data_IF_816879463485
#
_entry.id   IF_816879463485
#
_cell.length_a   1.000
_cell.length_b   1.000
_cell.length_c   1.000
_cell.angle_alpha   90.00
_cell.angle_beta   90.00
_cell.angle_gamma   90.00
#
_symmetry.space_group_name_H-M   'P 1'
#
loop_
_entity.id
_entity.type
_entity.pdbx_description
1 polymer ?
#
# COMPACT_ATOMS: atom_id res chain seq x y z
N UNK A 1 -48.31 11.19 34.29
CA UNK A 1 -46.88 10.78 33.33
C UNK A 1 -46.35 10.06 34.38
N UNK A 2 -46.52 8.89 33.30
CA UNK A 2 -45.11 7.74 34.03
C UNK A 2 -43.55 8.17 34.11
N UNK A 3 -42.81 8.01 35.40
CA UNK A 3 -41.04 8.51 35.22
C UNK A 3 -41.05 7.89 34.30
N UNK A 4 -39.96 7.91 33.01
CA UNK A 4 -39.39 7.24 32.31
C UNK A 4 -38.08 6.96 32.71
N UNK A 5 -37.49 6.33 33.07
CA UNK A 5 -36.20 5.83 33.24
C UNK A 5 -35.31 5.85 32.15
N UNK A 6 -34.41 6.87 31.99
CA UNK A 6 -33.56 7.14 30.81
C UNK A 6 -32.10 6.36 30.34
N UNK A 7 -31.77 5.96 31.91
CA UNK A 7 -30.65 4.97 31.78
C UNK A 7 -31.32 3.52 32.38
N UNK A 8 -30.37 2.96 31.74
CA UNK A 8 -28.99 2.75 31.09
C UNK A 8 -29.53 2.61 29.75
N UNK A 9 -28.31 3.50 28.68
CA UNK A 9 -28.71 3.80 27.75
C UNK A 9 -27.59 2.88 26.96
N UNK A 10 -27.80 1.90 25.80
CA UNK A 10 -27.20 1.10 25.36
C UNK A 10 -26.54 1.19 23.83
N UNK A 11 -26.96 2.53 23.32
CA UNK A 11 -26.54 3.10 22.08
C UNK A 11 -27.64 3.30 20.96
N UNK A 12 -27.03 3.72 19.76
CA UNK A 12 -28.25 3.55 18.75
C UNK A 12 -28.36 2.42 18.23
N UNK A 13 -29.68 2.68 18.42
CA UNK A 13 -30.97 1.49 17.30
C UNK A 13 -32.18 2.32 16.40
N UNK A 14 -31.34 2.30 15.12
CA UNK A 14 -32.31 3.12 14.33
C UNK A 14 -33.45 2.23 12.84
N UNK A 15 -32.95 1.14 13.26
CA UNK A 15 -33.82 -0.02 12.95
C UNK A 15 -34.98 -0.92 13.39
N UNK A 16 -34.62 -1.18 14.88
CA UNK A 16 -35.70 -2.17 15.19
C UNK A 16 -37.35 -1.37 15.63
N UNK A 17 -38.45 -1.85 15.78
CA UNK A 17 -39.67 -1.16 16.74
C UNK A 17 -39.48 -0.30 17.67
N UNK A 18 -40.19 0.55 18.15
CA UNK A 18 -40.38 1.25 19.10
C UNK A 18 -40.69 0.00 20.42
N UNK A 19 -41.02 -0.83 20.18
CA UNK A 19 -41.73 -1.79 21.19
C UNK A 19 -40.58 -2.61 21.70
N UNK A 20 -39.34 -2.68 21.19
CA UNK A 20 -38.00 -3.21 21.27
C UNK A 20 -36.88 -1.92 21.57
N UNK A 21 -37.24 -1.31 21.69
CA UNK A 21 -35.86 0.26 22.11
C UNK A 21 -36.41 -0.05 23.15
N UNK A 22 -36.83 -0.53 24.24
CA UNK A 22 -36.79 -0.67 25.86
C UNK A 22 -36.81 -2.40 26.05
N UNK A 23 -35.47 -2.73 26.71
CA UNK A 23 -35.62 -3.97 26.91
C UNK A 23 -35.94 -3.91 28.67
N UNK A 24 -36.95 -4.60 29.40
CA UNK A 24 -37.00 -4.72 30.63
C UNK A 24 -36.40 -6.03 31.12
N UNK A 25 -36.83 -6.26 32.86
CA UNK A 25 -36.00 -7.62 33.39
C UNK A 25 -34.77 -7.10 34.36
N UNK A 26 -34.01 -7.97 34.21
CA UNK A 26 -32.91 -7.92 35.24
C UNK A 26 -31.67 -7.19 34.41
N UNK A 27 -31.71 -7.18 33.28
CA UNK A 27 -30.89 -6.31 32.41
C UNK A 27 -31.36 -5.23 32.01
N UNK A 28 -32.12 -3.97 32.00
CA UNK A 28 -32.92 -3.20 31.47
C UNK A 28 -31.51 -1.85 30.58
N UNK A 29 -32.13 -1.76 29.68
CA UNK A 29 -31.38 -1.42 28.29
C UNK A 29 -32.59 -0.31 27.60
N UNK A 30 -32.07 0.65 27.57
CA UNK A 30 -32.74 1.80 26.58
C UNK A 30 -31.92 1.93 24.97
N UNK A 31 -32.22 2.07 24.32
CA UNK A 31 -32.10 2.19 22.86
C UNK A 31 -32.51 4.20 22.33
N UNK A 32 -31.11 4.58 22.03
CA UNK A 32 -32.05 5.96 21.14
C UNK A 32 -31.67 5.57 19.61
N UNK A 33 -32.88 6.27 18.91
CA UNK A 33 -32.81 6.70 17.85
C UNK A 33 -31.66 7.23 16.94
N UNK A 34 -30.62 8.13 17.74
CA UNK A 34 -29.93 9.06 17.35
C UNK A 34 -29.05 9.34 18.47
N UNK A 35 -28.02 10.13 18.20
CA UNK A 35 -26.80 10.24 19.46
C UNK A 35 -25.98 11.07 18.65
N UNK A 36 -26.68 12.62 18.29
CA UNK A 36 -25.84 13.36 18.28
C UNK A 36 -25.49 14.43 19.30
N UNK A 37 -23.92 14.56 19.41
CA UNK A 37 -23.08 15.18 19.96
C UNK A 37 -22.99 14.52 21.91
N UNK A 38 -23.27 13.45 22.08
CA UNK A 38 -23.16 12.81 23.14
C UNK A 38 -22.04 11.55 22.78
N UNK A 39 -21.48 11.09 24.32
CA UNK A 39 -20.97 10.01 24.51
C UNK A 39 -21.75 9.11 25.10
N UNK A 40 -21.99 8.06 24.64
CA UNK A 40 -22.66 6.92 26.08
C UNK A 40 -21.70 6.07 25.99
N UNK A 41 -21.13 5.96 27.64
CA UNK A 41 -20.37 5.04 27.96
C UNK A 41 -21.32 3.64 28.41
N UNK A 42 -20.20 2.32 28.55
CA UNK A 42 -19.85 1.37 28.83
C UNK A 42 -21.22 1.15 29.75
N UNK A 43 -21.24 2.05 30.63
CA UNK A 43 -22.38 1.75 31.98
C UNK A 43 -23.89 2.43 31.50
N UNK A 44 -24.00 2.89 30.37
CA UNK A 44 -25.04 3.32 29.82
C UNK A 44 -25.42 4.69 30.15
N UNK A 45 -24.52 5.64 30.78
CA UNK A 45 -24.00 7.05 31.19
C UNK A 45 -24.15 8.06 29.53
N UNK A 46 -24.90 8.83 29.36
CA UNK A 46 -24.47 9.68 28.42
C UNK A 46 -23.87 11.11 29.16
N UNK A 47 -22.85 11.49 27.81
CA UNK A 47 -22.38 12.76 28.53
C UNK A 47 -22.10 13.79 27.18
N UNK A 48 -22.46 14.98 27.30
CA UNK A 48 -21.85 16.10 25.75
C UNK A 48 -20.60 15.76 25.58
N UNK A 49 -20.42 15.64 24.19
CA UNK A 49 -18.92 15.54 23.69
C UNK A 49 -18.01 16.27 23.86
N UNK A 50 -16.78 16.25 24.67
CA UNK A 50 -15.67 17.52 24.80
C UNK A 50 -15.49 18.14 23.51
N UNK A 51 -15.84 19.47 23.16
CA UNK A 51 -15.55 20.21 22.24
C UNK A 51 -13.93 20.67 21.72
N UNK A 52 -14.21 20.63 20.06
CA UNK A 52 -12.91 20.25 19.93
C UNK A 52 -11.50 21.33 20.53
N UNK A 53 -10.75 21.75 20.05
CA UNK A 53 -9.56 22.85 20.04
C UNK A 53 -8.53 22.59 19.03
N UNK A 54 -8.80 23.76 18.27
CA UNK A 54 -7.92 23.97 16.95
C UNK A 54 -6.31 23.85 17.73
N UNK A 55 -5.84 22.95 16.78
CA UNK A 55 -4.22 22.86 17.73
C UNK A 55 -3.31 23.11 16.70
N UNK A 56 -3.34 23.53 15.15
CA UNK A 56 -2.82 24.08 14.59
C UNK A 56 -3.52 24.35 13.02
N UNK A 57 -2.49 25.92 12.62
CA UNK A 57 -3.88 26.37 11.41
C UNK A 57 -3.08 25.68 10.11
N UNK A 58 -2.36 24.83 10.64
CA UNK A 58 -1.78 23.72 9.09
C UNK A 58 -2.69 22.72 8.49
N UNK A 59 -3.03 22.59 7.17
CA UNK A 59 -4.17 21.40 7.08
C UNK A 59 -3.17 20.42 6.57
N UNK A 60 -2.92 19.62 7.68
CA UNK A 60 -2.50 18.51 7.38
C UNK A 60 -2.98 17.45 6.58
N UNK A 61 -3.19 16.70 6.02
CA UNK A 61 -3.67 15.55 5.74
C UNK A 61 -3.12 13.90 5.61
N UNK A 62 -4.11 13.05 5.82
CA UNK A 62 -3.47 11.58 5.56
C UNK A 62 -2.72 11.29 6.70
N UNK A 63 -3.00 12.15 7.80
CA UNK A 63 -2.35 11.91 9.34
C UNK A 63 -1.97 10.68 9.25
N UNK A 64 -0.65 9.95 9.73
CA UNK A 64 -0.21 8.67 10.07
C UNK A 64 0.81 8.31 11.23
N UNK A 65 0.63 7.92 12.43
CA UNK A 65 2.21 7.40 12.81
C UNK A 65 2.12 5.94 12.76
N UNK A 66 3.68 5.73 12.65
CA UNK A 66 4.27 4.56 12.53
C UNK A 66 4.49 3.68 13.73
N UNK A 67 3.44 2.58 13.63
CA UNK A 67 3.40 1.75 14.71
C UNK A 67 4.74 1.23 15.49
N UNK A 68 5.83 1.69 14.52
CA UNK A 68 7.46 1.23 14.83
C UNK A 68 8.03 2.02 15.51
N UNK A 69 7.93 3.05 15.09
CA UNK A 69 8.94 4.19 15.35
C UNK A 69 8.06 4.79 16.16
N UNK A 70 7.14 5.29 16.04
CA UNK A 70 6.22 6.10 16.82
C UNK A 70 6.21 7.86 16.15
N UNK A 71 7.13 7.90 15.46
CA UNK A 71 7.08 9.07 14.38
C UNK A 71 5.71 9.49 13.66
N UNK A 72 5.26 10.32 13.73
CA UNK A 72 3.85 11.02 13.18
C UNK A 72 4.16 11.85 11.30
N UNK A 73 3.98 11.16 11.04
CA UNK A 73 3.57 11.57 9.14
C UNK A 73 2.40 12.25 8.90
N UNK A 74 2.42 12.60 7.47
CA UNK A 74 1.21 13.37 6.74
C UNK A 74 1.30 13.95 5.57
N UNK A 75 0.51 14.37 4.98
CA UNK A 75 0.20 15.44 3.61
C UNK A 75 0.25 16.93 4.24
N UNK A 76 1.09 18.03 3.56
CA UNK A 76 0.58 19.27 3.42
C UNK A 76 0.58 20.10 2.35
N UNK A 77 -0.31 20.61 1.77
CA UNK A 77 -0.15 21.09 -0.11
C UNK A 77 1.17 20.34 -1.20
N UNK A 78 0.52 18.81 -1.08
CA UNK A 78 1.52 17.74 -1.89
C UNK A 78 2.74 17.13 -1.32
N UNK A 79 3.06 18.48 -0.68
CA UNK A 79 4.29 17.35 0.80
C UNK A 79 3.83 16.16 1.47
N UNK A 80 5.02 15.45 1.28
CA UNK A 80 5.34 14.51 2.37
C UNK A 80 5.92 15.26 3.55
N UNK A 81 5.30 15.30 4.66
CA UNK A 81 5.81 15.94 6.54
C UNK A 81 5.99 14.76 7.57
N UNK A 82 7.26 14.36 7.99
CA UNK A 82 7.33 14.47 9.38
C UNK A 82 6.66 15.36 10.03
N UNK A 83 5.67 15.34 11.02
CA UNK A 83 4.75 15.81 12.36
C UNK A 83 5.11 15.75 12.97
N UNK A 84 5.50 17.02 14.00
CA UNK A 84 5.77 16.60 15.58
C UNK A 84 4.81 17.09 16.41
N UNK A 85 4.00 16.07 17.00
CA UNK A 85 2.49 15.63 17.15
C UNK A 85 2.33 16.97 18.46
N UNK A 86 3.77 17.24 19.29
CA UNK A 86 3.85 18.21 20.81
C UNK A 86 3.61 19.63 20.19
N UNK A 87 3.88 19.72 19.08
CA UNK A 87 3.99 21.41 18.62
C UNK A 87 3.26 22.04 17.76
N UNK A 88 3.11 20.74 16.55
CA UNK A 88 2.38 20.66 15.19
C UNK A 88 3.69 21.66 14.23
N UNK A 89 4.77 21.51 14.67
CA UNK A 89 5.78 21.73 13.57
C UNK A 89 6.37 20.67 12.50
N UNK A 90 6.49 20.86 11.28
CA UNK A 90 6.81 19.51 10.60
C UNK A 90 7.81 19.97 9.81
N UNK A 91 8.57 18.71 9.54
CA UNK A 91 9.88 18.65 8.35
C UNK A 91 9.30 18.36 6.64
N UNK A 92 9.53 18.89 5.97
CA UNK A 92 9.08 18.68 4.71
C UNK A 92 9.63 17.22 3.90
N UNK A 93 9.74 16.19 3.71
CA UNK A 93 10.38 15.35 3.34
C UNK A 93 10.37 14.81 1.82
N UNK A 94 9.20 14.92 1.06
CA UNK A 94 9.28 14.75 -0.51
C UNK A 94 7.99 15.05 -1.30
N UNK A 95 8.24 15.30 -2.37
CA UNK A 95 6.93 15.85 -3.39
C UNK A 95 6.26 14.04 -3.95
N UNK A 96 4.93 14.28 -3.05
CA UNK A 96 4.30 13.12 -3.25
C UNK A 96 2.74 12.96 -3.58
N UNK A 97 2.12 14.56 -3.87
CA UNK A 97 1.02 14.74 -4.64
C UNK A 97 0.11 14.97 -3.01
N UNK A 98 -1.42 14.51 -4.06
CA UNK A 98 -2.39 15.10 -3.08
C UNK A 98 -2.58 13.35 -2.81
N UNK A 99 -3.14 13.23 -1.46
CA UNK A 99 -3.11 12.09 -1.15
C UNK A 99 -1.98 10.62 -0.46
N UNK A 100 -1.98 10.65 0.83
CA UNK A 100 -1.00 9.45 1.11
C UNK A 100 -1.49 8.32 1.70
N UNK A 101 -0.90 6.71 1.52
CA UNK A 101 -1.11 5.92 2.35
C UNK A 101 0.47 5.41 2.59
N UNK A 102 0.34 5.23 4.34
CA UNK A 102 1.65 4.72 4.49
C UNK A 102 1.22 3.06 5.64
N UNK A 103 2.52 2.68 5.17
CA UNK A 103 2.72 1.51 5.65
C UNK A 103 4.75 1.22 6.39
N UNK A 104 4.86 0.73 7.33
CA UNK A 104 5.69 -0.09 7.68
C UNK A 104 6.52 -0.98 7.12
N UNK A 105 7.16 -0.88 6.28
CA UNK A 105 8.30 -1.49 5.25
C UNK A 105 9.64 -1.91 5.91
N UNK A 106 9.66 -3.23 7.24
CA UNK A 106 11.10 -3.46 6.86
C UNK A 106 11.26 -2.43 8.78
N UNK A 107 12.07 -1.73 8.32
CA UNK A 107 12.69 -0.43 8.83
C UNK A 107 12.71 0.50 8.85
N UNK A 108 11.76 1.13 7.97
CA UNK A 108 11.80 1.58 6.78
C UNK A 108 9.68 2.24 6.57
N UNK A 109 9.85 3.78 7.08
CA UNK A 109 8.57 4.11 6.36
C UNK A 109 8.34 4.33 5.16
N UNK A 110 7.42 3.42 3.91
CA UNK A 110 6.86 3.52 3.04
C UNK A 110 5.53 4.29 2.87
N UNK A 111 6.00 5.20 1.77
CA UNK A 111 4.39 5.91 1.46
C UNK A 111 4.21 6.04 0.30
N UNK A 112 2.95 5.92 -0.42
CA UNK A 112 2.43 5.85 -1.92
C UNK A 112 2.04 7.32 -2.17
N UNK A 113 1.95 7.86 -2.67
CA UNK A 113 1.45 9.25 -3.28
C UNK A 113 1.43 9.30 -4.55
N UNK A 114 0.23 10.21 -5.75
CA UNK A 114 0.46 10.36 -6.91
C UNK A 114 1.62 10.35 -7.28
N UNK A 115 2.61 11.14 -7.44
CA UNK A 115 4.35 11.17 -7.57
C UNK A 115 4.82 9.67 -7.79
N UNK A 116 4.46 9.20 -7.00
CA UNK A 116 4.93 7.50 -6.60
C UNK A 116 5.43 6.91 -5.22
N UNK A 117 6.32 6.05 -5.07
CA UNK A 117 6.52 5.46 -3.80
C UNK A 117 7.85 5.69 -3.46
N UNK A 118 7.61 6.15 -2.05
CA UNK A 118 8.82 6.35 -1.77
C UNK A 118 9.35 6.03 0.05
N UNK A 119 10.64 6.06 0.21
CA UNK A 119 10.78 5.30 1.40
C UNK A 119 11.40 6.57 2.36
N UNK A 120 11.63 6.67 3.60
CA UNK A 120 12.13 7.53 5.01
C UNK A 120 12.95 6.00 5.53
N UNK A 121 14.40 6.52 5.78
CA UNK A 121 14.99 5.26 6.97
C UNK A 121 14.92 6.13 7.99
N UNK A 122 14.61 7.07 8.41
CA UNK A 122 14.55 7.81 9.67
C UNK A 122 16.01 9.15 9.63
N UNK A 123 16.15 9.38 8.13
CA UNK A 123 17.46 10.69 7.66
C UNK A 123 16.72 11.08 6.70
N UNK A 124 16.29 10.66 5.79
CA UNK A 124 16.38 11.29 4.36
C UNK A 124 14.94 10.05 3.63
N UNK A 125 13.88 10.97 2.82
CA UNK A 125 13.12 10.15 2.06
C UNK A 125 14.08 10.04 0.58
N UNK A 126 13.68 9.08 -0.15
CA UNK A 126 14.07 8.28 -1.29
C UNK A 126 13.12 7.69 -2.13
N UNK A 127 13.19 8.12 -3.65
CA UNK A 127 11.70 7.43 -4.23
C UNK A 127 12.58 5.75 -3.83
N UNK A 128 11.25 4.96 -3.85
CA UNK A 128 11.59 3.72 -3.41
C UNK A 128 12.04 2.56 -5.03
N UNK A 129 11.22 3.08 -6.52
CA UNK A 129 11.51 2.66 -7.20
C UNK A 129 12.37 3.52 -8.18
N UNK A 130 13.43 2.44 -9.01
CA UNK A 130 14.23 3.42 -9.87
C UNK A 130 13.36 3.06 -11.41
N UNK A 131 13.72 3.75 -12.44
CA UNK A 131 12.76 3.40 -13.63
C UNK A 131 13.67 2.85 -14.61
N UNK A 132 13.03 2.36 -15.48
CA UNK A 132 13.57 1.05 -16.46
C UNK A 132 14.72 2.07 -17.29
N UNK A 133 15.52 1.93 -17.76
CA UNK A 133 16.66 2.48 -18.76
C UNK A 133 15.79 2.44 -19.93
N UNK A 134 16.38 3.29 -21.28
CA UNK A 134 15.91 3.15 -22.27
C UNK A 134 17.25 2.19 -23.15
N UNK A 135 16.98 1.51 -24.07
CA UNK A 135 17.79 0.77 -24.67
C UNK A 135 19.01 1.15 -25.11
N UNK A 136 20.09 0.64 -25.49
CA UNK A 136 21.31 1.30 -25.28
C UNK A 136 21.43 1.53 -26.68
N UNK A 137 22.26 2.36 -27.18
CA UNK A 137 22.23 2.57 -28.70
C UNK A 137 24.19 1.65 -29.12
N UNK A 138 23.96 0.79 -29.63
CA UNK A 138 25.30 -0.10 -29.95
C UNK A 138 25.31 0.23 -31.54
N UNK A 139 26.98 0.07 -31.50
CA UNK A 139 28.12 0.40 -32.64
C UNK A 139 29.37 -0.70 -32.56
N UNK A 140 29.42 -0.96 -34.05
CA UNK A 140 30.33 -1.60 -34.25
C UNK A 140 31.86 -0.79 -34.44
N UNK A 141 33.04 -1.75 -34.36
CA UNK A 141 34.19 -0.86 -34.26
C UNK A 141 35.56 -1.95 -34.29
N UNK A 142 36.21 -1.61 -34.37
CA UNK A 142 37.71 -2.62 -34.33
C UNK A 142 38.26 -3.24 -33.44
N UNK A 143 38.15 -4.50 -33.25
CA UNK A 143 38.45 -5.23 -31.97
C UNK A 143 38.97 -7.08 -31.56
N UNK A 144 38.49 -7.49 -31.10
CA UNK A 144 38.76 -8.85 -31.27
C UNK A 144 37.55 -9.80 -31.03
N UNK A 145 36.54 -9.01 -30.75
CA UNK A 145 35.00 -9.91 -30.73
C UNK A 145 35.17 -10.53 -31.90
N UNK A 146 34.67 -11.83 -31.76
CA UNK A 146 33.98 -12.99 -32.92
C UNK A 146 32.75 -12.43 -33.70
N UNK A 147 33.13 -12.60 -35.40
CA UNK A 147 31.99 -12.57 -36.37
C UNK A 147 30.42 -12.66 -35.27
N UNK A 148 29.64 -12.32 -35.76
CA UNK A 148 28.30 -12.57 -35.02
C UNK A 148 27.47 -11.30 -34.71
N UNK A 149 26.01 -11.81 -34.22
CA UNK A 149 24.93 -11.09 -33.54
C UNK A 149 25.12 -10.81 -32.28
N UNK A 150 25.47 -9.73 -31.75
CA UNK A 150 25.13 -9.48 -29.96
C UNK A 150 24.53 -8.70 -29.48
N UNK A 151 23.93 -9.10 -28.38
CA UNK A 151 22.63 -8.25 -27.55
C UNK A 151 23.31 -7.85 -26.60
N UNK A 152 22.48 -6.46 -26.16
CA UNK A 152 22.76 -5.29 -24.92
C UNK A 152 21.77 -5.32 -24.60
N UNK A 153 21.64 -5.17 -22.84
CA UNK A 153 20.95 -4.19 -22.01
C UNK A 153 21.52 -3.95 -20.81
N UNK A 154 20.35 -2.50 -20.53
CA UNK A 154 21.29 -1.95 -19.35
C UNK A 154 20.26 -2.24 -18.16
N UNK A 155 20.97 -1.77 -16.75
CA UNK A 155 20.07 -1.41 -15.77
C UNK A 155 20.88 -0.49 -14.68
N UNK A 156 19.65 0.70 -14.36
CA UNK A 156 20.30 1.79 -13.95
C UNK A 156 20.74 0.89 -11.94
N UNK A 157 21.41 1.78 -11.42
CA UNK A 157 21.82 0.58 -10.43
C UNK A 157 21.89 2.16 -8.87
N UNK A 158 21.01 2.41 -7.93
CA UNK A 158 21.08 2.86 -6.72
C UNK A 158 21.75 2.16 -5.73
N UNK A 159 22.94 2.53 -5.12
CA UNK A 159 23.95 1.59 -4.49
C UNK A 159 23.62 0.03 -5.15
N UNK A 160 23.63 -1.17 -4.20
CA UNK A 160 22.95 -1.88 -4.38
C UNK A 160 21.71 -2.71 -4.69
N UNK A 161 20.54 -1.26 -5.27
CA UNK A 161 19.60 -1.77 -5.70
C UNK A 161 19.63 -1.45 -7.21
N UNK A 162 18.86 -2.45 -7.94
CA UNK A 162 19.19 -2.63 -9.11
C UNK A 162 17.80 -2.52 -10.03
N UNK A 163 17.40 -1.63 -10.88
CA UNK A 163 15.86 -1.49 -11.60
C UNK A 163 15.43 -2.53 -12.40
N UNK A 164 15.04 -2.76 -13.46
CA UNK A 164 14.69 -3.40 -14.40
C UNK A 164 15.40 -3.27 -15.92
N UNK A 165 16.43 -4.26 -16.86
CA UNK A 165 16.70 -3.84 -17.52
C UNK A 165 16.09 -3.26 -18.46
N UNK A 166 16.59 -2.54 -19.39
CA UNK A 166 16.20 -1.99 -20.64
C UNK A 166 15.85 -3.27 -21.71
N UNK A 167 14.78 -2.66 -22.56
CA UNK A 167 14.43 -3.83 -23.83
C UNK A 167 16.16 -3.96 -24.53
N UNK A 168 15.86 -4.96 -25.36
CA UNK A 168 17.35 -5.57 -25.82
C UNK A 168 17.70 -5.16 -27.06
N UNK A 169 18.69 -4.55 -26.89
CA UNK A 169 19.95 -3.86 -28.67
C UNK A 169 20.43 -4.82 -29.17
N UNK A 170 20.57 -4.90 -30.01
CA UNK A 170 21.26 -6.00 -30.93
C UNK A 170 21.84 -5.64 -32.08
N UNK A 171 22.95 -6.29 -32.49
CA UNK A 171 24.38 -5.62 -33.36
C UNK A 171 24.94 -6.46 -33.88
N UNK A 172 24.93 -6.61 -35.52
CA UNK A 172 25.74 -7.41 -35.59
C UNK A 172 27.69 -7.02 -35.86
N UNK A 173 28.16 -7.76 -35.74
CA UNK A 173 29.70 -7.28 -35.28
C UNK A 173 30.40 -8.40 -36.27
N UNK A 174 31.29 -7.71 -37.17
CA UNK A 174 31.92 -8.24 -37.70
C UNK A 174 33.80 -8.97 -37.47
N UNK A 175 34.52 -9.36 -38.74
CA UNK A 175 35.67 -10.32 -38.22
C UNK A 175 36.30 -9.30 -37.22
N UNK A 176 37.18 -9.66 -36.19
CA UNK A 176 38.17 -8.59 -35.43
C UNK A 176 37.17 -7.05 -35.32
N UNK A 177 35.96 -7.57 -34.98
CA UNK A 177 34.92 -6.29 -34.46
C UNK A 177 35.16 -6.01 -32.53
N UNK A 178 34.60 -4.97 -32.36
CA UNK A 178 34.23 -4.64 -31.12
C UNK A 178 32.98 -3.84 -31.01
N UNK A 179 32.29 -3.52 -30.02
CA UNK A 179 31.13 -2.70 -28.79
C UNK A 179 31.32 -1.85 -28.76
N UNK A 180 30.81 -0.93 -29.07
CA UNK A 180 30.59 0.38 -28.48
C UNK A 180 29.16 0.17 -27.94
N UNK A 181 29.00 0.58 -26.93
CA UNK A 181 27.42 1.17 -26.28
C UNK A 181 27.58 2.45 -25.71
N UNK A 182 26.91 2.82 -26.77
CA UNK A 182 26.62 4.84 -25.79
C UNK A 182 25.07 4.43 -24.87
N UNK A 183 25.38 5.47 -23.55
CA UNK A 183 24.65 4.73 -22.81
C UNK A 183 23.52 5.97 -22.57
N UNK A 184 22.16 5.30 -22.18
CA UNK A 184 21.10 6.64 -22.16
C UNK A 184 21.42 7.97 -21.30
N UNK A 185 20.92 9.40 -21.54
CA UNK A 185 21.20 10.25 -20.74
C UNK A 185 20.90 9.78 -18.93
N UNK A 186 21.52 10.68 -18.10
CA UNK A 186 20.96 10.46 -16.93
C UNK A 186 20.49 11.60 -16.10
N UNK A 187 18.96 11.50 -16.02
CA UNK A 187 17.58 12.01 -15.74
C UNK A 187 18.17 12.13 -14.27
N UNK A 188 18.28 10.88 -13.19
CA UNK A 188 18.18 11.01 -12.17
C UNK A 188 19.30 11.23 -11.34
N UNK A 189 19.76 11.95 -10.76
CA UNK A 189 20.93 12.34 -10.14
C UNK A 189 21.34 11.22 -8.97
N UNK A 190 20.12 10.34 -8.27
CA UNK A 190 20.80 9.69 -7.17
C UNK A 190 21.19 8.03 -7.69
N UNK A 191 21.25 8.11 -9.47
CA UNK A 191 21.84 7.30 -9.81
C UNK A 191 23.34 6.84 -9.86
N UNK A 192 23.75 5.83 -8.63
CA UNK A 192 25.14 5.66 -8.82
C UNK A 192 25.95 4.98 -9.50
N UNK A 193 25.43 3.91 -10.69
CA UNK A 193 25.68 3.32 -11.77
C UNK A 193 25.16 2.85 -12.49
N UNK A 194 25.30 1.91 -13.59
CA UNK A 194 24.85 1.06 -14.68
C UNK A 194 25.64 0.16 -14.41
N UNK A 195 24.40 -1.18 -14.67
CA UNK A 195 24.72 -2.74 -15.05
C UNK A 195 24.55 -3.11 -16.62
N UNK A 196 25.83 -3.05 -17.30
CA UNK A 196 25.45 -3.70 -18.28
C UNK A 196 25.29 -4.85 -18.54
N UNK A 197 24.20 -6.16 -19.43
CA UNK A 197 24.18 -7.60 -19.31
C UNK A 197 24.30 -7.40 -21.00
N UNK A 198 24.28 -8.38 -21.58
CA UNK A 198 25.24 -8.77 -22.79
C UNK A 198 25.04 -10.25 -23.40
N UNK A 199 24.47 -10.49 -24.41
CA UNK A 199 23.99 -12.10 -24.59
C UNK A 199 25.76 -12.44 -25.08
N UNK A 200 25.65 -14.19 -25.54
CA UNK A 200 26.74 -14.47 -26.05
C UNK A 200 26.26 -14.02 -27.34
N UNK A 201 27.47 -14.92 -28.31
CA UNK A 201 27.45 -14.56 -29.73
C UNK A 201 26.20 -15.44 -30.34
N UNK A 202 25.78 -15.02 -31.10
CA UNK A 202 24.52 -15.48 -32.03
C UNK A 202 23.19 -15.72 -31.03
N UNK A 203 23.59 -14.91 -29.77
CA UNK A 203 22.15 -14.82 -28.88
C UNK A 203 22.33 -15.42 -27.60
N UNK A 204 21.43 -15.93 -26.84
CA UNK A 204 21.13 -16.93 -25.81
C UNK A 204 20.89 -15.58 -24.58
N UNK A 205 20.89 -15.56 -23.79
CA UNK A 205 20.28 -15.25 -22.22
C UNK A 205 21.63 -14.09 -22.03
N UNK A 206 20.67 -12.71 -21.34
CA UNK A 206 21.17 -11.45 -21.00
C UNK A 206 22.13 -12.17 -19.18
N UNK A 207 23.81 -11.89 -19.67
CA UNK A 207 24.56 -11.84 -18.65
C UNK A 207 25.28 -10.56 -18.12
N UNK A 208 25.07 -10.51 -16.94
CA UNK A 208 26.23 -9.01 -16.66
C UNK A 208 27.83 -9.17 -17.14
N UNK A 209 27.81 -8.23 -17.83
CA UNK A 209 28.95 -7.84 -18.18
C UNK A 209 30.15 -7.15 -17.47
N UNK A 210 29.61 -6.31 -17.07
CA UNK A 210 29.94 -5.33 -15.56
C UNK A 210 28.99 -4.58 -14.88
N UNK A 211 29.62 -3.36 -14.15
CA UNK A 211 29.09 -2.22 -13.76
C UNK A 211 29.94 -1.44 -14.18
N UNK A 212 29.03 0.16 -14.25
CA UNK A 212 30.09 1.62 -14.51
C UNK A 212 29.56 2.41 -13.71
N UNK A 213 30.40 3.29 -13.10
CA UNK A 213 29.74 4.80 -12.43
C UNK A 213 28.99 5.62 -12.99
N UNK A 214 27.81 6.01 -12.65
CA UNK A 214 27.22 7.33 -12.90
C UNK A 214 27.95 8.21 -13.67
N UNK A 215 27.07 8.96 -14.77
CA UNK A 215 27.78 9.77 -15.52
C UNK A 215 28.83 9.07 -16.63
N UNK A 216 29.00 7.37 -16.92
CA UNK A 216 29.41 7.19 -18.12
C UNK A 216 28.79 7.48 -18.91
N UNK A 217 29.15 7.92 -20.02
CA UNK A 217 28.88 8.21 -21.84
C UNK A 217 28.21 7.20 -22.16
N UNK A 218 29.65 5.98 -22.57
CA UNK A 218 29.64 5.31 -23.25
C UNK A 218 30.96 4.26 -23.10
N UNK A 219 30.44 2.88 -23.13
CA UNK A 219 31.49 1.76 -23.21
C UNK A 219 32.14 1.40 -24.28
N UNK A 220 33.45 1.19 -24.64
CA UNK A 220 34.24 0.47 -25.68
C UNK A 220 34.20 -1.16 -24.74
N UNK A 221 33.83 -2.02 -25.67
CA UNK A 221 34.50 -3.41 -25.34
C UNK A 221 34.85 -3.86 -26.99
N UNK A 222 36.20 -3.98 -26.97
CA UNK A 222 37.10 -4.93 -27.98
C UNK A 222 37.11 -5.82 -27.81
N UNK A 223 36.44 -6.37 -26.59
CA UNK A 223 36.38 -8.09 -26.41
C UNK A 223 35.30 -8.25 -25.48
N UNK A 224 34.92 -9.78 -26.09
CA UNK A 224 33.65 -9.89 -24.41
C UNK A 224 34.22 -10.28 -23.42
N UNK A 225 33.70 -9.42 -22.27
CA UNK A 225 34.09 -9.36 -20.76
C UNK A 225 33.58 -11.05 -20.42
N UNK A 226 34.46 -11.12 -19.19
CA UNK A 226 33.93 -12.65 -18.41
C UNK A 226 32.39 -12.54 -17.79
N UNK A 227 31.73 -12.97 -18.80
CA UNK A 227 30.01 -12.55 -18.46
C UNK A 227 29.87 -13.40 -17.28
N UNK A 228 28.62 -12.91 -15.97
CA UNK A 228 28.57 -13.80 -14.83
C UNK A 228 26.82 -13.52 -14.81
N UNK A 229 26.58 -13.46 -13.99
CA UNK A 229 24.77 -14.17 -13.80
C UNK A 229 23.91 -13.67 -14.64
N UNK A 230 22.96 -13.94 -15.07
CA UNK A 230 21.64 -13.74 -15.47
C UNK A 230 21.08 -12.66 -14.88
N UNK A 231 20.43 -11.74 -15.75
CA UNK A 231 19.36 -10.66 -15.65
C UNK A 231 17.95 -11.05 -14.97
N UNK A 232 18.62 -11.22 -13.39
CA UNK A 232 17.64 -11.30 -12.72
C UNK A 232 16.00 -10.53 -12.85
N UNK A 233 16.35 -9.18 -12.92
CA UNK A 233 14.86 -8.60 -12.99
C UNK A 233 14.28 -8.93 -14.58
N UNK A 234 14.52 -9.14 -15.61
CA UNK A 234 13.94 -9.34 -16.66
C UNK A 234 12.63 -9.53 -16.61
N UNK A 235 11.76 -8.39 -17.77
CA UNK A 235 10.26 -8.18 -17.38
C UNK A 235 9.47 -7.80 -16.14
N UNK A 236 10.56 -7.47 -15.32
CA UNK A 236 10.18 -6.89 -13.93
C UNK A 236 9.47 -5.37 -14.70
N UNK A 237 8.96 -4.35 -13.91
CA UNK A 237 8.64 -3.11 -13.66
C UNK A 237 8.56 -2.28 -12.58
N UNK A 238 9.23 -0.92 -12.89
CA UNK A 238 9.20 -0.23 -11.30
C UNK A 238 7.97 -0.68 -10.66
N UNK A 239 7.47 -0.82 -9.30
CA UNK A 239 6.34 -0.95 -8.57
C UNK A 239 5.13 0.31 -8.68
N UNK A 240 4.40 0.04 -9.16
CA UNK A 240 2.86 1.08 -9.27
C UNK A 240 2.61 1.65 -8.24
N UNK A 241 2.57 3.25 -8.25
CA UNK A 241 2.22 3.53 -6.78
C UNK A 241 0.62 3.30 -6.71
N UNK A 242 -0.28 3.46 -5.38
CA UNK A 242 -1.52 3.55 -5.39
C UNK A 242 -2.60 4.15 -4.36
N UNK A 243 -3.77 4.42 -4.68
CA UNK A 243 -4.31 5.16 -3.26
C UNK A 243 -4.34 4.34 -2.31
N UNK A 244 -3.93 2.93 -2.28
CA UNK A 244 -3.93 2.14 -1.18
C UNK A 244 -2.65 1.33 -1.19
N UNK A 245 -2.37 1.45 -0.19
CA UNK A 245 -1.06 0.84 0.20
C UNK A 245 -1.38 -0.19 1.42
N UNK A 246 -0.61 -1.18 1.26
CA UNK A 246 -0.44 -2.30 2.24
C UNK A 246 0.99 -3.29 2.28
N UNK A 247 1.57 -3.47 3.53
CA UNK A 247 2.28 -4.49 3.30
C UNK A 247 2.03 -5.59 3.88
N UNK A 248 2.40 -7.18 3.01
CA UNK A 248 1.81 -8.57 3.05
C UNK A 248 2.87 -9.70 2.89
N UNK A 249 2.97 -10.05 4.08
CA UNK A 249 4.18 -11.59 3.63
C UNK A 249 5.47 -11.45 2.51
N UNK A 250 6.18 -10.63 2.86
CA UNK A 250 7.62 -10.00 2.27
C UNK A 250 6.58 -9.18 1.07
N UNK A 251 5.78 -8.66 0.82
CA UNK A 251 5.57 -7.82 -0.66
C UNK A 251 5.04 -6.70 -0.19
N UNK A 252 4.99 -5.85 -0.80
CA UNK A 252 4.08 -4.68 -0.94
C UNK A 252 2.89 -4.65 -1.88
N UNK A 253 1.84 -4.46 -1.46
CA UNK A 253 0.45 -4.07 -2.09
C UNK A 253 -0.13 -2.66 -2.41
N UNK A 254 -0.59 -2.82 -3.79
CA UNK A 254 -0.80 -1.18 -4.23
C UNK A 254 -2.07 -1.12 -4.88
N UNK A 255 -3.10 -0.71 -4.93
CA UNK A 255 -4.30 -0.45 -5.95
C UNK A 255 -4.68 1.11 -6.33
N UNK A 256 -4.92 0.59 -7.17
CA UNK A 256 -5.56 1.27 -8.38
C UNK A 256 -6.80 1.40 -8.97
N UNK A 257 -7.64 2.26 -9.17
CA UNK A 257 -8.96 1.91 -9.82
C UNK A 257 -9.48 0.92 -9.36
N UNK A 258 -9.62 -0.69 -10.14
CA UNK A 258 -10.27 -1.62 -10.14
C UNK A 258 -9.10 -2.68 -9.92
N UNK A 259 -7.60 -2.53 -10.04
CA UNK A 259 -6.60 -3.56 -10.01
C UNK A 259 -5.46 -2.90 -9.19
N UNK A 260 -5.68 -4.52 -8.25
CA UNK A 260 -4.42 -4.63 -7.20
C UNK A 260 -3.42 -4.95 -7.04
N UNK A 261 -2.42 -4.53 -7.01
CA UNK A 261 -0.63 -5.38 -7.75
C UNK A 261 -0.04 -5.14 -6.53
N UNK A 262 1.20 -6.50 -6.79
CA UNK A 262 2.09 -7.00 -5.59
C UNK A 262 2.78 -6.91 -6.11
N UNK A 263 4.39 -6.32 -5.84
CA UNK A 263 5.82 -6.31 -5.48
C UNK A 263 6.13 -7.93 -6.13
N UNK A 264 7.08 -7.97 -6.54
CA UNK A 264 8.05 -9.13 -6.15
C UNK A 264 8.50 -9.68 -4.64
N UNK A 265 8.45 -10.25 -4.51
CA UNK A 265 9.15 -11.07 -2.87
C UNK A 265 10.58 -10.26 -2.51
N UNK A 266 10.55 -9.66 -1.44
CA UNK A 266 11.68 -8.74 -1.14
C UNK A 266 12.55 -7.69 -2.09
N UNK A 267 11.68 -7.63 -3.32
CA UNK A 267 12.24 -6.46 -4.50
C UNK A 267 11.21 -5.57 -4.38
N UNK A 268 10.65 -5.23 -3.28
CA UNK A 268 9.64 -4.03 -2.99
C UNK A 268 9.05 -3.21 -4.19
N UNK A 269 10.35 -2.70 -4.97
CA UNK A 269 10.19 -1.77 -5.70
C UNK A 269 9.94 -2.57 -7.36
N UNK A 270 9.83 -3.59 -7.61
CA UNK A 270 9.88 -4.25 -8.80
C UNK A 270 8.33 -5.19 -9.24
N UNK A 271 8.08 -5.16 -9.70
CA UNK A 271 6.79 -5.99 -9.98
C UNK A 271 7.06 -6.53 -11.52
N UNK A 272 6.12 -7.77 -11.54
CA UNK A 272 5.82 -8.42 -13.12
C UNK A 272 4.23 -7.55 -13.29
N UNK A 273 4.45 -7.47 -14.48
CA UNK A 273 3.11 -6.49 -15.61
C UNK A 273 2.17 -7.51 -15.57
N UNK A 274 2.67 -8.87 -16.28
CA UNK A 274 1.67 -9.65 -16.77
C UNK A 274 0.99 -10.18 -15.90
N UNK A 275 1.61 -10.53 -14.48
CA UNK A 275 1.20 -12.14 -13.58
C UNK A 275 1.11 -10.89 -12.21
N UNK A 276 1.71 -10.14 -11.86
CA UNK A 276 1.99 -9.39 -10.59
C UNK A 276 0.10 -8.75 -10.40
N UNK A 277 -0.73 -8.80 -10.59
CA UNK A 277 -1.58 -8.55 -10.48
C UNK A 277 -3.38 -9.21 -10.60
N UNK A 278 -4.47 -8.93 -9.74
CA UNK A 278 -5.61 -8.77 -9.71
C UNK A 278 -6.52 -7.69 -10.19
N UNK A 279 -7.32 -7.91 -11.10
CA UNK A 279 -8.27 -6.89 -11.85
C UNK A 279 -9.62 -7.47 -10.71
N UNK A 280 -10.39 -6.45 -10.27
CA UNK A 280 -11.31 -6.25 -9.45
C UNK A 280 -12.60 -6.39 -10.60
N UNK A 281 -13.68 -6.49 -10.60
CA UNK A 281 -14.61 -6.23 -11.34
C UNK A 281 -15.94 -4.43 -10.80
N UNK A 282 -14.72 -3.99 -9.78
CA UNK A 282 -15.88 -2.59 -9.40
C UNK A 282 -14.40 -2.14 -9.03
N UNK A 283 -14.48 -0.60 -8.54
CA UNK A 283 -13.41 -0.01 -8.24
C UNK A 283 -12.98 -0.65 -6.63
N UNK A 284 -12.11 -0.08 -6.11
CA UNK A 284 -11.09 -0.60 -5.22
C UNK A 284 -11.76 0.38 -4.20
N UNK A 285 -12.25 0.30 -2.67
CA UNK A 285 -12.11 1.27 -1.97
C UNK A 285 -11.76 0.99 -0.68
N UNK A 286 -10.55 -0.38 -0.14
CA UNK A 286 -10.13 -0.41 0.45
C UNK A 286 -9.62 -1.96 0.27
N UNK A 287 -8.25 -1.58 1.36
CA UNK A 287 -7.40 -3.14 0.84
C UNK A 287 -7.14 -3.35 2.00
N UNK A 288 -7.18 -4.45 2.78
CA UNK A 288 -6.99 -4.82 4.34
C UNK A 288 -5.72 -6.16 4.66
N UNK A 289 -4.55 -6.76 4.65
CA UNK A 289 -4.60 -7.60 4.40
C UNK A 289 -4.56 -8.32 5.81
N UNK A 290 -4.75 -9.60 5.89
CA UNK A 290 -4.80 -10.75 7.21
C UNK A 290 -4.25 -11.76 6.90
N UNK A 291 -3.76 -12.82 8.22
CA UNK A 291 -3.09 -13.49 8.27
C UNK A 291 -3.31 -14.82 6.53
N UNK A 292 -4.79 -14.87 7.06
CA UNK A 292 -5.15 -16.26 5.62
C UNK A 292 -5.18 -15.39 4.44
N UNK A 293 -5.19 -13.91 4.38
CA UNK A 293 -5.25 -13.72 2.67
C UNK A 293 -5.47 -11.36 2.71
N UNK A 294 -6.40 -11.09 1.90
CA UNK A 294 -6.56 -10.11 1.95
C UNK A 294 -7.66 -9.34 1.94
N UNK A 295 -8.32 -8.41 2.64
CA UNK A 295 -9.93 -8.12 2.42
C UNK A 295 -9.67 -6.77 1.49
N UNK A 296 -10.44 -6.93 0.37
CA UNK A 296 -10.77 -5.92 -0.30
C UNK A 296 -12.29 -5.66 -0.20
N UNK A 297 -12.20 -4.27 -0.31
CA UNK A 297 -13.53 -3.11 -0.91
C UNK A 297 -13.67 -3.08 -1.89
N UNK A 298 -14.89 -3.21 -2.32
CA UNK A 298 -15.55 -2.71 -3.41
C UNK A 298 -16.54 -1.87 -3.32
N UNK A 299 -17.14 -0.95 -4.52
CA UNK A 299 -18.43 0.56 -4.53
C UNK A 299 -19.18 -0.71 -3.70
N UNK A 300 -19.83 -1.74 -4.20
CA UNK A 300 -21.08 -2.40 -4.01
C UNK A 300 -20.62 -3.68 -2.62
N UNK A 301 -19.25 -4.19 -2.88
CA UNK A 301 -19.90 -5.23 -1.66
C UNK A 301 -17.81 -5.50 -1.30
N UNK A 302 -18.02 -6.71 -0.47
CA UNK A 302 -16.55 -7.45 -0.31
C UNK A 302 -15.90 -8.22 -0.49
N UNK A 303 -14.77 -8.57 -0.68
CA UNK A 303 -14.08 -9.82 -1.33
C UNK A 303 -13.31 -10.03 -0.38
N UNK A 304 -13.15 -11.23 -0.06
CA UNK A 304 -11.50 -12.01 0.76
C UNK A 304 -10.96 -12.66 -0.56
N UNK A 305 -9.54 -12.23 -0.95
CA UNK A 305 -8.30 -12.65 -1.54
C UNK A 305 -7.98 -13.58 -0.33
N UNK A 306 -7.82 -14.93 -0.67
CA UNK A 306 -7.99 -15.62 0.38
C UNK A 306 -6.30 -16.76 -0.29
N UNK A 307 -5.39 -16.98 0.58
CA UNK A 307 -4.25 -17.38 -0.17
C UNK A 307 -3.15 -16.91 1.01
N UNK A 308 -2.04 -17.89 0.85
CA UNK A 308 -0.81 -18.06 1.67
C UNK A 308 0.64 -17.23 0.97
N UNK A 309 0.14 -16.78 -0.71
CA UNK A 309 1.18 -15.98 -0.95
C UNK A 309 -0.19 -15.72 -2.31
N UNK A 310 0.02 -14.25 -2.99
CA UNK A 310 -0.63 -14.10 -4.21
C UNK A 310 -0.89 -14.97 -5.26
N UNK A 311 0.05 -15.86 -5.78
CA UNK A 311 -0.30 -16.39 -6.88
C UNK A 311 -1.45 -17.87 -6.32
N UNK A 312 -1.12 -17.80 -4.90
CA UNK A 312 -2.58 -19.02 -4.60
C UNK A 312 -4.12 -18.19 -4.51
N UNK A 313 -4.35 -16.91 -4.88
CA UNK A 313 -5.30 -16.13 -4.48
C UNK A 313 -6.35 -17.09 -4.73
N UNK A 314 -7.71 -17.13 -3.74
CA UNK A 314 -8.64 -17.31 -4.48
C UNK A 314 -9.67 -16.73 -4.12
N UNK A 315 -10.55 -15.93 -5.26
CA UNK A 315 -11.08 -14.63 -4.74
C UNK A 315 -12.48 -15.23 -4.07
N UNK A 316 -12.91 -15.01 -3.38
CA UNK A 316 -14.33 -15.24 -2.53
C UNK A 316 -15.31 -13.88 -1.93
N UNK A 317 -16.37 -13.92 -3.15
CA UNK A 317 -17.19 -12.77 -2.77
C UNK A 317 -18.17 -12.69 -1.17
N UNK A 318 -18.13 -12.06 -0.84
CA UNK A 318 -18.48 -12.07 0.68
C UNK A 318 -19.69 -11.20 0.46
N UNK A 319 -20.75 -11.67 1.20
CA UNK A 319 -22.21 -10.93 1.19
C UNK A 319 -22.57 -9.96 1.95
N UNK A 320 -21.61 -8.83 2.50
CA UNK A 320 -21.54 -7.81 3.16
C UNK A 320 -21.87 -6.84 2.58
N UNK A 321 -22.49 -5.70 3.31
CA UNK A 321 -22.65 -4.52 2.87
C UNK A 321 -22.01 -3.38 2.03
N UNK A 322 -21.95 -3.01 1.24
CA UNK A 322 -20.75 -1.66 0.07
C UNK A 322 -20.39 -1.27 1.74
N UNK A 323 -18.50 -1.12 1.52
CA UNK A 323 -17.84 -0.38 2.79
C UNK A 323 -17.90 1.24 2.45
N UNK A 324 -17.69 1.89 3.30
CA UNK A 324 -17.31 3.37 3.41
C UNK A 324 -15.76 3.34 2.71
N UNK A 325 -15.59 3.76 1.42
CA UNK A 325 -14.48 3.49 0.93
C UNK A 325 -13.18 4.54 2.15
N UNK A 326 -11.86 3.94 2.49
CA UNK A 326 -11.08 4.12 3.38
C UNK A 326 -11.25 3.79 5.08
N UNK A 327 -12.42 3.42 5.27
CA UNK A 327 -12.95 3.26 6.54
C UNK A 327 -12.28 2.00 6.95
N UNK A 328 -11.57 1.40 6.38
CA UNK A 328 -10.78 -0.12 6.45
C UNK A 328 -9.69 0.37 7.77
N UNK A 329 -9.83 -0.31 8.59
CA UNK A 329 -8.43 -0.57 9.61
C UNK A 329 -8.15 -1.84 9.98
N UNK A 330 -7.00 -2.23 10.38
CA UNK A 330 -6.37 -3.55 11.52
C UNK A 330 -6.60 -3.15 12.99
N UNK A 331 -7.51 -4.04 13.35
CA UNK A 331 -8.05 -4.00 15.15
C UNK A 331 -7.39 -5.28 15.57
N UNK A 332 -6.59 -5.46 16.47
CA UNK A 332 -5.94 -6.16 17.41
C UNK A 332 -7.29 -7.30 18.22
N UNK A 333 -6.52 -8.12 18.82
CA UNK A 333 -7.51 -8.70 19.60
C UNK A 333 -7.84 -8.04 20.90
N UNK A 334 -7.47 -7.61 21.34
CA UNK A 334 -7.41 -6.66 22.21
C UNK A 334 -8.54 -5.35 22.21
N UNK A 335 -8.43 -4.78 21.01
CA UNK A 335 -9.60 -4.10 20.30
C UNK A 335 -11.12 -4.39 20.05
N UNK A 336 -10.84 -5.55 19.68
CA UNK A 336 -12.18 -6.02 19.51
C UNK A 336 -13.11 -7.03 20.37
N UNK A 337 -12.04 -8.05 21.23
CA UNK A 337 -12.91 -8.73 22.23
C UNK A 337 -12.37 -10.16 21.76
N UNK A 338 -12.44 -11.25 21.93
CA UNK A 338 -11.69 -12.64 21.62
C UNK A 338 -12.44 -13.18 20.71
N UNK A 339 -13.92 -13.06 20.69
CA UNK A 339 -14.44 -13.85 19.78
C UNK A 339 -14.55 -12.87 18.57
N UNK A 340 -14.54 -12.02 18.26
CA UNK A 340 -14.08 -11.42 16.94
C UNK A 340 -12.56 -11.94 15.95
N UNK A 341 -11.45 -12.18 17.13
CA UNK A 341 -10.20 -12.49 16.65
C UNK A 341 -9.99 -13.95 16.51
N UNK A 342 -10.76 -14.77 15.96
CA UNK A 342 -10.24 -16.55 15.87
C UNK A 342 -8.96 -17.20 15.92
N UNK A 343 -8.33 -16.98 17.12
CA UNK A 343 -6.61 -17.79 17.23
C UNK A 343 -5.84 -16.49 17.52
N UNK A 344 -6.70 -15.35 18.01
CA UNK A 344 -5.22 -14.09 18.37
C UNK A 344 -5.08 -13.25 17.22
N UNK A 345 -5.75 -13.34 16.12
CA UNK A 345 -4.94 -12.91 15.04
C UNK A 345 -5.67 -11.43 14.69
N UNK A 346 -4.96 -10.87 14.12
CA UNK A 346 -5.63 -9.14 14.02
C UNK A 346 -7.23 -9.58 12.99
N UNK A 347 -8.07 -8.33 13.22
CA UNK A 347 -8.93 -8.79 12.18
C UNK A 347 -9.12 -7.26 11.20
N UNK A 348 -9.14 -7.22 9.94
CA UNK A 348 -9.85 -6.12 9.24
C UNK A 348 -11.26 -5.51 10.15
N UNK A 349 -11.34 -4.18 10.21
CA UNK A 349 -12.47 -3.93 10.38
C UNK A 349 -12.90 -2.40 9.79
N UNK A 350 -14.39 -2.05 9.15
CA UNK A 350 -14.29 -1.19 8.41
C UNK A 350 -15.74 -0.83 8.42
N UNK A 351 -16.36 0.48 8.37
CA UNK A 351 -17.69 0.91 8.58
C UNK A 351 -18.49 0.79 6.86
N UNK A 352 -19.73 0.26 7.07
CA UNK A 352 -20.44 -0.39 6.22
C UNK A 352 -22.26 0.48 6.08
N UNK A 353 -23.13 0.27 6.04
CA UNK A 353 -24.15 1.34 5.92
C UNK A 353 -25.35 0.60 7.04
N UNK A 354 -24.70 -0.58 7.55
CA UNK A 354 -25.23 -1.05 8.81
C UNK A 354 -24.59 -1.83 9.90
N UNK A 355 -23.27 -0.10 10.05
CA UNK A 355 -22.47 -0.35 10.77
C UNK A 355 -21.15 -0.74 11.00
N UNK A 356 -20.21 -1.52 11.77
CA UNK A 356 -19.25 -1.85 11.46
C UNK A 356 -19.13 -3.16 11.18
N UNK A 357 -18.29 -3.83 10.65
CA UNK A 357 -18.59 -4.89 9.95
C UNK A 357 -16.82 -5.32 10.17
N UNK A 358 -16.68 -6.73 10.88
CA UNK A 358 -15.41 -7.29 11.00
C UNK A 358 -15.24 -8.46 10.34
N UNK A 359 -13.67 -8.36 9.34
CA UNK A 359 -13.23 -9.62 8.50
C UNK A 359 -12.12 -10.24 9.18
N UNK A 360 -12.34 -11.74 9.94
CA UNK A 360 -11.31 -12.40 10.49
C UNK A 360 -10.13 -12.67 9.34
N UNK A 361 -9.40 -13.29 10.35
CA UNK A 361 -8.02 -14.02 9.38
C UNK A 361 -8.10 -14.87 8.78
N UNK A 362 -9.53 -15.59 9.00
CA UNK A 362 -9.53 -16.71 8.26
C UNK A 362 -11.10 -16.36 7.08
N UNK A 363 -11.01 -15.27 6.89
CA UNK A 363 -11.95 -14.81 5.54
C UNK A 363 -13.14 -14.72 6.18
N UNK A 364 -13.90 -14.85 7.34
CA UNK A 364 -15.29 -14.97 8.04
C UNK A 364 -15.46 -13.91 7.91
N UNK A 365 -17.01 -13.17 7.48
CA UNK A 365 -17.02 -11.93 7.75
C UNK A 365 -18.28 -11.97 8.79
N UNK A 366 -18.52 -10.77 9.96
CA UNK A 366 -19.52 -10.69 10.81
C UNK A 366 -19.74 -9.05 11.13
N UNK A 367 -21.28 -9.00 10.38
CA UNK A 367 -21.77 -7.68 10.97
C UNK A 367 -21.87 -7.40 12.29
N UNK A 368 -21.32 -6.18 12.97
CA UNK A 368 -21.29 -6.24 14.47
C UNK A 368 -22.81 -5.59 15.16
N UNK A 369 -23.42 -4.84 13.99
CA UNK A 369 -24.59 -4.26 14.02
C UNK A 369 -25.91 -4.19 13.21
N UNK A 370 -25.84 -5.38 12.39
CA UNK A 370 -26.44 -6.40 11.73
C UNK A 370 -28.04 -6.15 12.50
N UNK A 371 -29.13 -5.33 11.84
CA UNK A 371 -30.58 -5.08 12.69
C UNK A 371 -30.50 -3.68 13.53
N UNK A 372 -29.58 -3.23 13.79
CA UNK A 372 -29.71 -2.38 14.83
C UNK A 372 -29.05 -1.03 14.32
N UNK A 373 -28.29 -0.83 13.38
CA UNK A 373 -27.74 0.27 12.13
C UNK A 373 -28.13 0.25 11.05
N UNK A 374 -28.95 1.17 10.69
CA UNK A 374 -28.93 1.60 8.61
C UNK A 374 -28.77 3.02 8.51
N UNK A 375 -28.32 3.21 7.53
CA UNK A 375 -28.19 4.47 6.66
C UNK A 375 -27.11 5.19 6.76
N UNK A 376 -25.72 4.87 7.71
CA UNK A 376 -24.14 4.96 7.71
C UNK A 376 -23.86 5.29 6.05
N UNK A 377 -23.53 6.31 5.05
CA UNK A 377 -23.13 6.46 3.93
C UNK A 377 -22.03 7.91 4.21
N UNK A 378 -21.14 7.70 3.17
CA UNK A 378 -20.08 8.58 3.25
C UNK A 378 -19.17 8.36 1.68
N UNK A 379 -18.67 9.31 1.35
CA UNK A 379 -17.88 9.71 -0.17
C UNK A 379 -16.30 9.02 0.57
N UNK A 380 -15.77 9.16 1.67
CA UNK A 380 -14.62 8.64 2.01
C UNK A 380 -15.53 8.44 4.02
N UNK A 381 -13.85 7.76 4.19
CA UNK A 381 -14.14 7.78 5.54
C UNK A 381 -12.70 7.33 6.04
N UNK A 382 -12.07 7.86 7.83
CA UNK A 382 -10.72 7.56 8.10
C UNK A 382 -11.07 6.97 9.26
N UNK A 383 -10.69 6.00 9.70
CA UNK A 383 -10.94 4.96 10.88
C UNK A 383 -9.27 4.92 11.81
N UNK A 384 -10.05 5.11 13.09
CA UNK A 384 -8.74 4.97 13.98
C UNK A 384 -8.97 4.19 15.05
N UNK A 385 -7.70 3.62 15.83
CA UNK A 385 -8.02 2.89 16.96
C UNK A 385 -7.32 3.03 18.20
N UNK A 386 -8.13 3.34 19.32
CA UNK A 386 -7.92 4.03 20.45
C UNK A 386 -7.91 3.16 21.55
N UNK A 387 -7.22 2.62 21.85
CA UNK A 387 -7.87 1.29 23.41
C UNK A 387 -8.31 0.43 22.71
N UNK A 388 -9.40 0.27 23.44
CA UNK A 388 -10.72 -0.51 23.28
C UNK A 388 -11.93 0.32 22.15
N UNK A 389 -11.39 1.34 21.34
CA UNK A 389 -12.48 1.92 20.44
C UNK A 389 -12.10 2.08 19.21
N UNK A 390 -13.12 2.26 19.00
CA UNK A 390 -12.59 2.40 17.11
C UNK A 390 -13.97 3.47 16.87
N UNK A 391 -12.75 4.69 16.01
CA UNK A 391 -13.57 5.74 15.82
C UNK A 391 -13.49 5.65 14.30
N UNK A 392 -14.87 6.28 13.12
CA UNK A 392 -14.46 6.48 12.23
C UNK A 392 -15.03 8.14 11.79
N UNK A 393 -14.23 8.68 11.28
CA UNK A 393 -14.66 9.71 10.24
C UNK A 393 -15.27 9.79 9.03
N UNK A 394 -16.80 10.05 8.54
CA UNK A 394 -16.97 10.14 7.63
C UNK A 394 -17.25 11.61 7.27
N UNK A 395 -16.82 11.52 6.12
CA UNK A 395 -17.61 12.48 4.69
C UNK A 395 -18.28 12.51 3.50
#
# INVERSE_FOLDING_TARGET
>A
MSDTSLMPLAGINNVSEDAAMQRGGDAAQLYVRDAVNVDITPAGKASVRMGERLVSSARFRDVWQSPLHHDTFGTLAGKWVKIKPTDWSHEELATVGEGAEHVVLNNLVCVAGPAGLFTFDGSAAQRLTLDTPPAPLLTAGAGSLEPGTYGAAVAWLRGAQESAPSELSTIEVSSSGALGVALPIWLDPTLTGVRLYLTRRDGGELLRAGDWPAGTASIHLPLLPQLGAAAQFRHLSPMPTGRFLSYWRGRLLTARGNVLRWSEALAYHLHDERHGFVQMPQRITFVQPVDGGVWVGQVDHVVFLRGSAPAEFSVERKGGRAPVPGSAVLASPDALGGDLTAGGSDAAVWLAENGYVAGTASGALVELHAGVLKGITGRAGTSVVFGRRLLTAVV
#
